data_IF_507984007191
#
_entry.id   IF_507984007191
#
_cell.length_a   1.000
_cell.length_b   1.000
_cell.length_c   1.000
_cell.angle_alpha   90.00
_cell.angle_beta   90.00
_cell.angle_gamma   90.00
#
_symmetry.space_group_name_H-M   'P 1'
#
loop_
_entity.id
_entity.type
_entity.pdbx_description
1 polymer ?
#
# COMPACT_ATOMS: atom_id res chain seq x y z
N UNK A 1 -60.57 16.93 -31.62
CA UNK A 1 -59.08 16.07 -31.22
C UNK A 1 -57.92 17.72 -31.01
N UNK A 2 -57.46 17.43 -29.71
CA UNK A 2 -56.77 18.64 -29.64
C UNK A 2 -54.90 17.67 -29.28
N UNK A 3 -54.47 18.00 -30.36
CA UNK A 3 -52.75 17.25 -29.89
C UNK A 3 -52.23 18.45 -29.37
N UNK A 4 -51.83 18.12 -28.25
CA UNK A 4 -51.00 18.47 -27.35
C UNK A 4 -49.49 18.52 -27.60
N UNK A 5 -49.08 19.56 -28.44
CA UNK A 5 -47.14 19.72 -28.40
C UNK A 5 -46.85 20.26 -27.45
N UNK A 6 -45.93 18.87 -26.41
CA UNK A 6 -45.34 19.44 -25.49
C UNK A 6 -43.97 19.89 -25.83
N UNK A 7 -43.47 20.79 -25.40
CA UNK A 7 -42.24 21.75 -26.29
C UNK A 7 -41.29 20.78 -24.83
N UNK A 8 -39.86 20.36 -25.38
CA UNK A 8 -39.16 19.23 -24.92
C UNK A 8 -38.11 20.75 -24.26
N UNK A 9 -38.31 20.79 -22.77
CA UNK A 9 -37.66 21.85 -22.16
C UNK A 9 -36.28 21.35 -22.42
N UNK A 10 -35.03 22.46 -22.56
CA UNK A 10 -34.26 21.99 -22.90
C UNK A 10 -33.09 21.74 -21.18
N UNK A 11 -32.77 20.61 -21.17
CA UNK A 11 -32.30 21.26 -19.73
C UNK A 11 -31.46 21.83 -19.10
N UNK A 12 -31.73 22.67 -17.68
CA UNK A 12 -31.12 23.61 -17.14
C UNK A 12 -29.69 22.90 -17.15
N UNK A 13 -28.45 23.88 -17.27
CA UNK A 13 -27.08 23.78 -17.15
C UNK A 13 -26.62 23.00 -16.26
N UNK A 14 -27.27 22.98 -14.83
CA UNK A 14 -26.95 22.40 -13.63
C UNK A 14 -27.68 20.98 -13.53
N UNK A 15 -28.36 20.69 -14.77
CA UNK A 15 -29.09 18.86 -14.76
C UNK A 15 -27.62 18.45 -15.91
N UNK A 16 -27.11 18.46 -16.37
CA UNK A 16 -26.32 17.75 -17.37
C UNK A 16 -25.04 17.27 -16.70
N UNK A 17 -24.58 15.96 -16.24
CA UNK A 17 -24.08 15.43 -15.66
C UNK A 17 -22.74 15.65 -15.81
N UNK A 18 -21.49 16.21 -14.92
CA UNK A 18 -20.23 16.53 -15.53
C UNK A 18 -19.60 15.53 -14.73
N UNK A 19 -18.82 14.96 -15.57
CA UNK A 19 -17.66 13.89 -15.27
C UNK A 19 -16.68 14.67 -14.84
N UNK A 20 -16.25 14.66 -13.57
CA UNK A 20 -15.16 14.90 -13.43
C UNK A 20 -14.23 13.91 -13.42
N UNK A 21 -13.23 13.79 -14.13
CA UNK A 21 -12.26 13.09 -14.33
C UNK A 21 -10.89 13.47 -12.96
N UNK A 22 -11.18 12.40 -12.04
CA UNK A 22 -9.54 12.29 -10.88
C UNK A 22 -8.85 11.16 -11.27
N UNK A 23 -7.52 12.00 -11.61
CA UNK A 23 -6.43 11.31 -11.57
C UNK A 23 -6.41 10.52 -10.57
N UNK A 24 -5.99 9.40 -10.47
CA UNK A 24 -4.79 9.10 -9.28
C UNK A 24 -3.97 8.13 -9.75
N UNK A 25 -2.83 8.34 -9.25
CA UNK A 25 -1.19 8.41 -9.44
C UNK A 25 -1.14 7.62 -8.59
N UNK A 26 -0.41 5.92 -9.39
CA UNK A 26 0.36 5.22 -8.14
C UNK A 26 1.91 4.95 -8.99
N UNK A 27 2.75 5.32 -8.33
CA UNK A 27 4.05 5.71 -8.40
C UNK A 27 4.33 4.25 -8.21
N UNK A 28 5.13 3.75 -8.92
CA UNK A 28 5.92 2.44 -9.11
C UNK A 28 6.96 2.80 -9.68
N UNK A 29 8.24 2.49 -8.48
CA UNK A 29 9.65 3.15 -8.95
C UNK A 29 9.80 1.56 -8.92
N UNK A 30 10.51 1.53 -10.29
CA UNK A 30 11.86 0.25 -11.07
C UNK A 30 12.71 0.92 -11.00
N UNK A 31 13.20 1.75 -10.54
CA UNK A 31 14.96 2.28 -10.10
C UNK A 31 15.46 1.06 -9.62
N UNK A 32 16.54 0.58 -10.60
CA UNK A 32 17.71 -0.37 -9.68
C UNK A 32 17.21 -2.05 -9.88
N UNK A 33 16.02 -1.95 -10.99
CA UNK A 33 15.41 -2.97 -11.74
C UNK A 33 15.32 -3.28 -13.34
N UNK A 34 16.09 -4.35 -13.64
CA UNK A 34 16.17 -4.38 -15.09
C UNK A 34 14.85 -5.35 -15.37
N UNK A 35 14.23 -4.16 -16.67
CA UNK A 35 13.39 -5.18 -16.78
C UNK A 35 11.97 -4.18 -17.19
N UNK A 36 11.00 -4.45 -18.40
CA UNK A 36 9.88 -3.69 -18.52
C UNK A 36 8.82 -3.74 -17.66
N UNK A 37 8.07 -2.66 -16.78
CA UNK A 37 7.11 -2.67 -15.66
C UNK A 37 5.98 -2.32 -16.93
N UNK A 38 5.26 -3.26 -16.21
CA UNK A 38 3.72 -3.37 -16.42
C UNK A 38 2.42 -3.74 -15.41
N UNK A 39 1.04 -2.88 -15.81
CA UNK A 39 0.40 -3.38 -15.15
C UNK A 39 -0.22 -4.21 -15.31
N UNK A 40 0.04 -5.02 -14.67
CA UNK A 40 -0.91 -6.58 -14.53
C UNK A 40 -2.33 -6.92 -14.23
N UNK A 41 -3.09 -5.77 -13.36
CA UNK A 41 -4.06 -5.75 -12.83
C UNK A 41 -4.58 -4.50 -12.14
N UNK A 42 -5.81 -3.87 -11.88
CA UNK A 42 -5.94 -2.98 -11.75
C UNK A 42 -7.52 -2.55 -11.13
N UNK A 43 -7.37 -1.87 -9.96
CA UNK A 43 -8.98 -1.89 -9.67
C UNK A 43 -8.91 -1.02 -8.74
N UNK A 44 -10.06 0.03 -8.45
CA UNK A 44 -9.86 1.09 -7.38
C UNK A 44 -9.53 0.61 -5.97
N UNK A 45 -9.05 -0.27 -5.53
CA UNK A 45 -8.39 -0.88 -4.16
C UNK A 45 -6.86 -1.72 -4.50
N UNK A 46 -6.43 -2.05 -5.50
CA UNK A 46 -5.08 -2.99 -5.47
C UNK A 46 -4.69 -2.56 -7.20
N UNK A 47 -3.67 -1.84 -7.63
CA UNK A 47 -2.60 -2.47 -8.27
C UNK A 47 -1.71 -3.68 -8.60
N UNK A 48 -1.23 -4.30 -9.26
CA UNK A 48 -0.39 -5.14 -9.50
C UNK A 48 0.38 -4.98 -10.66
N UNK A 49 1.45 -4.36 -10.27
CA UNK A 49 2.77 -4.38 -11.00
C UNK A 49 3.60 -5.47 -11.82
N UNK A 50 3.87 -5.84 -12.78
CA UNK A 50 4.71 -6.90 -13.33
C UNK A 50 5.87 -6.67 -13.95
N UNK A 51 7.18 -7.14 -13.73
CA UNK A 51 8.41 -6.66 -14.32
C UNK A 51 8.56 -8.21 -15.32
N UNK A 52 8.79 -7.94 -16.50
CA UNK A 52 8.67 -8.46 -17.34
C UNK A 52 7.33 -9.90 -17.38
N UNK A 53 6.80 -9.44 -17.33
CA UNK A 53 5.26 -9.99 -17.57
C UNK A 53 5.12 -10.20 -15.91
N UNK A 54 6.04 -10.72 -14.86
CA UNK A 54 6.08 -11.41 -13.75
C UNK A 54 5.11 -10.36 -12.67
N UNK A 55 4.35 -10.97 -11.91
CA UNK A 55 4.18 -10.56 -10.64
C UNK A 55 5.41 -10.13 -9.88
N UNK A 56 5.23 -8.80 -9.52
CA UNK A 56 6.71 -8.41 -8.90
C UNK A 56 5.74 -6.92 -7.74
N UNK A 57 5.43 -6.33 -8.07
CA UNK A 57 4.60 -5.11 -6.98
C UNK A 57 3.34 -5.02 -6.45
N UNK A 58 3.09 -4.99 -5.88
CA UNK A 58 1.51 -5.09 -4.90
C UNK A 58 0.97 -4.11 -4.22
N UNK A 59 0.26 -3.02 -5.02
CA UNK A 59 -0.63 -1.91 -4.31
C UNK A 59 -2.03 -2.61 -3.52
N UNK A 60 -2.05 -1.94 -2.13
CA UNK A 60 -3.58 -2.66 -1.85
C UNK A 60 -3.85 -1.32 -0.95
N UNK A 61 -5.39 -1.04 -0.83
CA UNK A 61 -6.31 -0.52 0.21
C UNK A 61 -6.92 -1.69 1.68
N UNK A 62 -6.53 -1.38 2.26
CA UNK A 62 -6.63 -1.79 3.93
C UNK A 62 -8.12 -2.82 3.34
N UNK A 63 -9.04 -2.12 2.96
CA UNK A 63 -10.02 -2.89 2.94
C UNK A 63 -10.84 -4.07 1.27
N UNK A 64 -9.50 -4.08 0.15
CA UNK A 64 -9.50 -4.93 -0.95
C UNK A 64 -9.45 -6.41 0.03
N UNK A 65 -10.38 -7.36 -1.32
CA UNK A 65 -11.13 -8.71 -1.41
C UNK A 65 -10.04 -8.92 -2.43
N UNK A 66 -9.25 -10.39 -1.92
CA UNK A 66 -8.47 -10.95 -3.19
C UNK A 66 -9.14 -11.73 -4.18
N UNK A 67 -10.23 -11.82 -3.78
CA UNK A 67 -10.73 -13.24 -4.82
C UNK A 67 -10.97 -12.86 -6.23
N UNK A 68 -11.16 -11.54 -6.40
CA UNK A 68 -11.26 -11.31 -8.04
C UNK A 68 -9.53 -11.48 -8.73
N UNK A 69 -8.35 -10.71 -7.53
CA UNK A 69 -7.27 -10.67 -8.11
C UNK A 69 -6.70 -12.55 -8.24
N UNK A 70 -6.82 -13.25 -7.22
CA UNK A 70 -6.42 -14.70 -7.14
C UNK A 70 -7.23 -15.09 -8.54
N UNK A 71 -8.44 -15.14 -8.68
CA UNK A 71 -9.20 -15.32 -10.44
C UNK A 71 -8.90 -15.01 -11.70
N UNK A 72 -7.85 -13.77 -11.38
CA UNK A 72 -7.31 -13.11 -12.38
C UNK A 72 -5.97 -13.50 -12.58
N UNK A 73 -4.63 -13.70 -11.34
CA UNK A 73 -3.85 -13.81 -11.68
C UNK A 73 -3.54 -15.28 -11.41
N UNK A 74 -3.99 -16.08 -10.72
CA UNK A 74 -3.85 -17.48 -9.95
C UNK A 74 -2.53 -17.27 -9.40
N UNK A 75 -1.89 -18.59 -8.86
CA UNK A 75 -1.04 -18.59 -8.14
C UNK A 75 0.28 -18.12 -8.63
N UNK A 76 0.49 -17.09 -9.79
CA UNK A 76 1.62 -16.26 -9.73
C UNK A 76 2.14 -15.31 -8.79
N UNK A 77 0.32 -14.77 -8.42
CA UNK A 77 0.38 -13.57 -7.20
C UNK A 77 1.25 -13.77 -6.44
N UNK A 78 1.98 -14.55 -6.13
CA UNK A 78 2.98 -15.19 -4.81
C UNK A 78 4.42 -15.12 -5.09
N UNK A 79 4.69 -14.87 -6.50
CA UNK A 79 5.60 -13.84 -6.24
C UNK A 79 6.33 -12.66 -6.17
N UNK A 80 5.33 -11.86 -6.15
CA UNK A 80 5.42 -10.74 -5.94
C UNK A 80 6.56 -10.53 -4.48
N UNK A 81 7.57 -9.26 -4.90
CA UNK A 81 8.57 -8.95 -4.11
C UNK A 81 8.50 -8.03 -3.18
N UNK A 82 7.18 -6.66 -3.72
CA UNK A 82 7.27 -5.61 -2.62
C UNK A 82 5.86 -5.05 -2.77
N UNK A 83 5.51 -4.97 -1.74
CA UNK A 83 4.26 -4.99 -1.41
C UNK A 83 3.95 -3.22 -0.12
N UNK A 84 2.98 -2.66 -1.14
CA UNK A 84 2.37 -1.35 -0.46
C UNK A 84 0.66 -1.72 0.17
N UNK A 85 0.60 -1.53 1.40
CA UNK A 85 -0.14 -1.36 2.08
C UNK A 85 -0.93 0.27 2.52
N UNK A 86 -1.94 0.54 1.92
CA UNK A 86 -2.27 2.01 2.07
C UNK A 86 -3.66 2.56 2.51
N UNK A 87 -3.62 3.71 2.62
CA UNK A 87 -5.17 3.71 2.92
C UNK A 87 -6.06 3.88 2.03
N UNK A 88 -5.88 4.17 1.02
CA UNK A 88 -6.88 4.84 -0.10
C UNK A 88 -5.62 5.02 -1.23
N UNK A 89 -5.73 5.40 -2.79
CA UNK A 89 -5.15 5.73 -3.62
C UNK A 89 -5.21 7.14 -4.06
N UNK A 90 -6.56 7.43 -4.02
CA UNK A 90 -7.05 9.13 -3.56
C UNK A 90 -5.86 9.88 -3.20
N UNK A 91 -6.43 11.03 -3.06
CA UNK A 91 -5.48 11.98 -2.28
C UNK A 91 -6.05 12.46 -1.22
N UNK A 92 -5.29 12.08 -0.17
CA UNK A 92 -5.69 11.96 1.41
C UNK A 92 -5.02 13.11 2.13
N UNK A 93 -6.08 13.96 2.75
CA UNK A 93 -5.41 15.10 3.64
C UNK A 93 -4.56 14.15 4.71
N UNK A 94 -3.01 14.42 4.73
CA UNK A 94 -2.14 13.71 5.98
C UNK A 94 -3.02 13.70 7.41
N UNK A 95 -3.65 14.26 7.86
CA UNK A 95 -4.69 14.17 8.81
C UNK A 95 -5.35 12.76 8.88
N UNK A 96 -5.92 11.96 7.93
CA UNK A 96 -6.52 11.50 7.88
C UNK A 96 -6.18 10.01 7.49
N UNK A 97 -6.12 9.63 8.66
CA UNK A 97 -5.08 7.91 8.42
C UNK A 97 -6.46 6.54 9.11
N UNK A 98 -6.25 5.82 8.39
CA UNK A 98 -7.50 4.57 8.98
C UNK A 98 -6.48 3.50 9.31
N UNK A 99 -7.07 2.43 10.38
CA UNK A 99 -6.97 1.44 10.47
C UNK A 99 -6.65 0.54 9.66
N UNK A 100 -5.25 -0.05 9.38
CA UNK A 100 -5.14 -0.85 8.63
C UNK A 100 -5.20 -2.66 9.56
N UNK A 101 -6.09 -3.04 8.79
CA UNK A 101 -6.03 -4.53 9.44
C UNK A 101 -5.30 -5.09 8.46
N UNK A 102 -4.44 -6.08 8.69
CA UNK A 102 -3.68 -6.94 7.91
C UNK A 102 -4.00 -8.02 7.79
N UNK A 103 -5.26 -8.52 6.35
CA UNK A 103 -5.99 -9.64 5.93
C UNK A 103 -4.62 -10.64 6.08
N UNK A 104 -4.72 -11.93 6.23
CA UNK A 104 -4.94 -13.28 6.18
C UNK A 104 -4.33 -13.45 4.89
N UNK A 105 -4.32 -13.62 3.97
CA UNK A 105 -4.00 -13.87 2.86
C UNK A 105 -2.67 -13.31 2.50
N UNK A 106 -2.56 -12.08 3.03
CA UNK A 106 -1.35 -11.51 2.65
C UNK A 106 0.52 -12.43 3.62
N UNK A 107 0.08 -13.30 4.63
CA UNK A 107 1.01 -13.99 5.18
C UNK A 107 1.08 -15.60 4.54
N UNK A 108 0.63 -16.05 3.17
CA UNK A 108 0.98 -16.71 2.06
C UNK A 108 1.90 -16.39 1.50
N UNK A 109 1.99 -14.51 1.22
CA UNK A 109 3.55 -14.53 0.40
C UNK A 109 4.75 -14.65 0.90
N UNK A 110 5.54 -15.30 -0.34
CA UNK A 110 6.81 -15.83 0.62
C UNK A 110 8.38 -15.21 0.17
N UNK A 111 7.88 -14.20 -1.29
CA UNK A 111 8.87 -13.56 -1.97
C UNK A 111 8.99 -12.18 -1.35
N UNK A 112 8.09 -11.68 -0.09
CA UNK A 112 8.26 -10.33 0.17
C UNK A 112 9.67 -9.78 0.54
N UNK A 113 10.36 -8.93 0.21
CA UNK A 113 11.57 -8.94 0.42
C UNK A 113 11.39 -7.07 0.70
N UNK A 114 10.80 -5.91 0.49
CA UNK A 114 9.83 -4.91 0.47
C UNK A 114 9.07 -4.50 1.03
N UNK A 115 8.41 -3.78 1.85
CA UNK A 115 7.24 -3.74 2.77
C UNK A 115 7.20 -1.88 3.02
N UNK A 116 6.21 -1.56 2.63
CA UNK A 116 5.89 0.06 2.64
C UNK A 116 4.20 -0.28 3.17
N UNK A 117 4.55 1.45 4.36
CA UNK A 117 3.13 1.00 4.76
C UNK A 117 2.76 2.69 4.95
N UNK A 118 1.12 3.09 4.19
CA UNK A 118 1.70 4.17 4.24
C UNK A 118 0.08 5.07 4.20
N UNK A 119 0.48 6.02 5.17
CA UNK A 119 -1.09 6.82 5.51
C UNK A 119 -1.92 5.91 6.55
N UNK A 120 -1.45 4.79 7.66
CA UNK A 120 -2.16 3.99 8.23
C UNK A 120 -2.07 4.20 9.58
N UNK A 121 -3.32 3.42 10.31
CA UNK A 121 -2.73 3.20 11.26
C UNK A 121 -2.51 1.66 11.86
N UNK A 122 -1.44 1.25 12.74
CA UNK A 122 -0.55 -0.16 12.49
C UNK A 122 -0.63 -0.65 13.54
N UNK A 123 -1.01 -1.66 14.27
CA UNK A 123 -0.83 -2.23 15.73
C UNK A 123 -0.16 -3.65 15.51
N UNK A 124 -0.64 -4.43 14.51
CA UNK A 124 -0.37 -6.09 13.76
C UNK A 124 0.51 -6.21 13.59
N UNK A 125 2.00 -5.97 13.51
CA UNK A 125 3.22 -5.79 12.68
C UNK A 125 3.70 -6.85 12.56
N UNK A 126 3.60 -7.22 13.74
CA UNK A 126 3.86 -8.84 14.48
C UNK A 126 3.49 -10.10 13.22
N UNK A 127 2.47 -9.58 12.57
CA UNK A 127 2.05 -10.65 11.61
C UNK A 127 3.12 -11.19 10.19
N UNK A 128 3.91 -10.40 10.15
CA UNK A 128 4.94 -10.44 8.64
C UNK A 128 6.03 -10.83 9.61
N UNK A 129 6.02 -11.50 10.78
CA UNK A 129 7.64 -11.57 11.36
C UNK A 129 8.04 -12.66 10.61
N UNK A 130 7.22 -13.91 10.05
CA UNK A 130 8.00 -14.85 8.95
C UNK A 130 8.41 -14.48 7.83
N UNK A 131 7.82 -13.51 6.98
CA UNK A 131 7.91 -12.62 5.60
C UNK A 131 9.74 -12.63 6.00
N UNK A 132 10.40 -12.95 4.74
CA UNK A 132 11.66 -12.65 4.32
C UNK A 132 11.67 -11.17 3.85
N UNK A 133 11.47 -9.97 4.74
CA UNK A 133 11.24 -8.59 4.69
C UNK A 133 12.62 -8.03 4.93
N UNK A 134 13.52 -7.50 4.00
CA UNK A 134 14.77 -6.90 3.96
C UNK A 134 14.42 -5.25 4.50
N UNK A 135 13.80 -4.81 3.96
CA UNK A 135 13.54 -3.70 3.69
C UNK A 135 11.87 -2.69 4.16
N UNK A 136 11.75 -1.91 5.05
CA UNK A 136 10.50 -1.95 5.79
C UNK A 136 10.33 -0.02 5.59
N UNK A 137 9.28 0.42 5.05
CA UNK A 137 9.65 1.55 4.67
C UNK A 137 7.74 2.30 5.40
N UNK A 138 8.05 3.10 6.21
CA UNK A 138 6.76 4.32 7.32
C UNK A 138 6.79 5.22 6.71
N UNK A 139 5.06 5.31 6.06
CA UNK A 139 5.08 6.81 5.44
C UNK A 139 3.70 7.19 6.51
N UNK A 140 4.50 8.10 7.16
CA UNK A 140 3.21 8.90 7.67
C UNK A 140 2.17 7.51 8.70
N UNK A 141 2.67 6.77 9.18
CA UNK A 141 2.31 5.88 9.90
C UNK A 141 2.05 6.25 11.45
N UNK A 142 1.03 5.74 12.09
CA UNK A 142 0.74 5.70 13.54
C UNK A 142 0.81 4.42 14.32
N UNK A 143 1.24 3.88 15.47
CA UNK A 143 0.82 2.77 16.14
C UNK A 143 0.13 3.57 17.30
N UNK A 144 -0.32 2.67 18.19
CA UNK A 144 -0.75 3.04 19.53
C UNK A 144 -0.05 2.74 20.95
N UNK A 145 0.84 1.99 20.32
CA UNK A 145 2.05 1.18 21.44
C UNK A 145 3.05 1.39 20.81
N UNK A 146 4.33 1.79 21.35
CA UNK A 146 5.63 2.00 20.93
C UNK A 146 6.05 0.79 21.00
N UNK A 147 6.10 0.06 22.23
CA UNK A 147 6.79 -0.95 23.33
C UNK A 147 6.37 -2.05 21.84
N UNK A 148 5.28 -2.06 21.47
CA UNK A 148 4.72 -3.08 20.72
C UNK A 148 5.05 -3.13 19.61
N UNK A 149 4.82 -1.72 19.15
CA UNK A 149 5.70 -1.75 17.65
C UNK A 149 7.06 -2.30 17.70
N UNK A 150 8.14 -1.58 18.75
CA UNK A 150 9.14 -2.33 18.54
C UNK A 150 9.72 -3.52 18.80
N UNK A 151 9.20 -4.34 19.81
CA UNK A 151 9.20 -5.67 19.69
C UNK A 151 8.70 -6.54 18.33
N UNK A 152 7.73 -5.85 17.68
CA UNK A 152 6.95 -6.31 16.14
C UNK A 152 8.64 -6.46 15.36
N UNK A 153 8.86 -5.23 15.26
CA UNK A 153 10.64 -5.02 14.61
C UNK A 153 11.74 -6.16 14.86
N UNK A 154 11.68 -6.03 15.99
CA UNK A 154 12.89 -7.24 16.74
C UNK A 154 12.44 -8.56 16.41
N UNK A 155 11.70 -8.64 15.65
CA UNK A 155 10.80 -10.45 15.10
C UNK A 155 11.32 -9.97 13.49
N UNK A 156 11.47 -9.43 13.12
CA UNK A 156 11.85 -9.86 11.75
C UNK A 156 13.15 -9.85 11.53
N UNK A 157 13.94 -11.16 10.94
CA UNK A 157 15.11 -11.72 11.07
C UNK A 157 16.01 -11.16 10.04
N UNK A 158 15.23 -10.97 8.55
CA UNK A 158 16.28 -10.55 7.72
C UNK A 158 15.96 -9.25 7.56
N UNK A 159 15.88 -8.30 8.34
CA UNK A 159 15.18 -7.21 8.33
C UNK A 159 16.52 -6.67 8.09
N UNK A 160 17.34 -5.54 7.30
CA UNK A 160 18.45 -5.15 7.27
C UNK A 160 18.09 -3.30 7.18
N UNK A 161 17.12 -2.66 6.98
CA UNK A 161 16.50 -1.30 6.35
C UNK A 161 15.51 -1.45 6.87
N UNK A 162 15.20 0.29 7.88
CA UNK A 162 14.03 0.67 7.94
C UNK A 162 13.96 2.29 7.38
N UNK A 163 13.40 2.39 6.49
CA UNK A 163 13.22 4.08 5.67
C UNK A 163 11.40 4.66 6.83
N UNK A 164 12.19 5.49 7.38
CA UNK A 164 10.82 6.07 8.01
C UNK A 164 10.66 7.87 7.89
N UNK A 165 9.52 8.44 8.04
CA UNK A 165 9.60 10.04 8.79
C UNK A 165 9.41 10.29 9.67
N UNK A 166 8.82 10.79 9.44
CA UNK A 166 8.24 11.57 11.33
C UNK A 166 7.87 10.81 12.09
N UNK A 167 7.32 9.26 11.68
CA UNK A 167 6.63 8.73 12.35
C UNK A 167 7.32 7.89 13.79
N UNK A 168 9.09 7.90 13.26
CA UNK A 168 9.86 7.20 14.27
C UNK A 168 10.29 8.22 15.05
N UNK A 169 10.46 8.10 16.65
CA UNK A 169 11.07 9.44 17.01
C UNK A 169 12.07 8.92 17.71
N UNK A 170 13.62 9.73 17.81
CA UNK A 170 15.14 9.14 18.61
C UNK A 170 15.21 7.61 19.56
N UNK A 171 13.79 8.09 20.17
CA UNK A 171 14.51 7.08 21.73
C UNK A 171 13.82 5.28 21.01
N UNK A 172 12.58 5.73 19.93
CA UNK A 172 12.44 4.48 19.80
C UNK A 172 13.32 3.99 18.80
N UNK A 173 14.03 4.95 17.83
CA UNK A 173 14.78 4.52 17.12
C UNK A 173 16.18 3.67 17.08
N UNK A 174 16.19 4.13 18.61
CA UNK A 174 17.42 3.78 19.69
C UNK A 174 16.94 2.82 20.06
N UNK A 175 16.30 2.76 20.86
CA UNK A 175 15.70 0.64 21.40
C UNK A 175 15.65 -0.40 20.02
N UNK A 176 15.47 -0.02 18.57
CA UNK A 176 15.32 -1.30 17.88
C UNK A 176 17.00 -1.20 17.17
N UNK A 177 17.60 0.07 17.35
CA UNK A 177 19.00 -0.25 16.79
C UNK A 177 19.99 -0.82 17.91
N UNK A 178 19.40 -0.75 19.09
CA UNK A 178 20.18 -1.58 20.00
C UNK A 178 19.84 -3.14 19.93
N UNK A 179 18.55 -3.54 19.60
CA UNK A 179 18.23 -4.71 19.37
C UNK A 179 18.72 -5.15 18.15
N UNK A 180 18.70 -4.58 17.08
CA UNK A 180 19.02 -5.19 15.56
C UNK A 180 20.65 -3.75 14.91
N UNK A 181 21.55 -4.26 15.44
CA UNK A 181 22.64 -3.27 15.18
C UNK A 181 23.07 -3.16 13.71
N UNK A 182 22.76 -4.20 13.16
CA UNK A 182 22.85 -4.33 11.51
C UNK A 182 21.99 -3.66 10.58
N UNK A 183 20.71 -3.51 11.31
CA UNK A 183 19.43 -2.57 10.77
C UNK A 183 20.14 -1.04 10.34
N UNK A 184 20.15 -0.73 9.44
CA UNK A 184 20.15 0.68 8.64
C UNK A 184 19.02 1.54 9.00
N UNK A 185 18.72 2.84 9.43
CA UNK A 185 17.76 3.88 9.12
C UNK A 185 18.42 4.98 8.21
N UNK A 186 17.39 5.15 7.80
CA UNK A 186 16.99 6.30 6.47
C UNK A 186 15.98 7.10 6.45
N UNK A 187 15.49 8.14 6.38
CA UNK A 187 14.83 9.35 6.38
C UNK A 187 14.42 9.46 4.90
N UNK A 188 13.17 9.16 4.80
CA UNK A 188 12.11 9.72 3.51
C UNK A 188 11.74 10.94 3.91
N UNK A 189 11.98 11.98 2.73
CA UNK A 189 11.98 12.83 2.61
C UNK A 189 10.39 13.30 1.46
N UNK A 190 9.33 13.71 1.92
CA UNK A 190 8.14 14.08 1.09
C UNK A 190 9.16 14.45 -0.43
#
# INVERSE_FOLDING_TARGET
>A
MSCILTTMRKPKKDEIPVSKISHTTVYADFSGVDGDGKILYLNPKCVLVGLDGVPYMLFITADFNQDDLTKTIGGELYQVKRLVLQHTFSYVSPEKRSYCKIPDWLLAFKKIEWLKFKYVELDELWLFRNLPVQHLVLQNVRFNDPTIFADSIIQFNLLNQITHDNCLNKELISKIASALPHVKFSYETE
#
